data_IF_789152823321
#
_entry.id   IF_789152823321
#
_cell.length_a   1.000
_cell.length_b   1.000
_cell.length_c   1.000
_cell.angle_alpha   90.00
_cell.angle_beta   90.00
_cell.angle_gamma   90.00
#
_symmetry.space_group_name_H-M   'P 1'
#
loop_
_entity.id
_entity.type
_entity.pdbx_description
1 polymer ?
#
# COMPACT_ATOMS: atom_id res chain seq x y z
N UNK A 1 -13.19 24.99 10.37
CA UNK A 1 -13.42 23.58 10.97
C UNK A 1 -12.51 22.97 8.96
N UNK A 2 -11.84 21.82 9.61
CA UNK A 2 -11.19 21.38 8.22
C UNK A 2 -11.42 19.79 8.45
N UNK A 3 -12.49 19.65 7.15
CA UNK A 3 -13.75 18.33 7.05
C UNK A 3 -12.65 17.61 6.51
N UNK A 4 -11.91 17.66 6.43
CA UNK A 4 -10.50 16.71 5.65
C UNK A 4 -9.91 15.97 6.85
N UNK A 5 -9.27 16.96 7.66
CA UNK A 5 -9.03 16.38 8.83
C UNK A 5 -9.50 15.43 9.94
N UNK A 6 -10.94 16.04 10.20
CA UNK A 6 -11.90 16.10 10.88
C UNK A 6 -12.29 14.28 10.57
N UNK A 7 -12.65 13.98 9.27
CA UNK A 7 -13.03 12.66 8.45
C UNK A 7 -12.01 11.77 8.60
N UNK A 8 -10.45 12.07 8.60
CA UNK A 8 -9.25 11.59 8.54
C UNK A 8 -9.24 11.11 10.07
N UNK A 9 -9.56 11.76 10.86
CA UNK A 9 -9.94 11.51 12.65
C UNK A 9 -10.45 10.51 12.91
N UNK A 10 -11.88 10.76 12.58
CA UNK A 10 -12.88 10.02 12.48
C UNK A 10 -12.83 8.42 12.08
N UNK A 11 -11.94 8.14 10.91
CA UNK A 11 -11.79 7.25 10.55
C UNK A 11 -10.72 6.56 11.72
N UNK A 12 -9.39 7.39 11.86
CA UNK A 12 -8.30 6.01 12.58
C UNK A 12 -8.57 5.84 14.10
N UNK A 13 -9.63 6.88 14.41
CA UNK A 13 -10.51 6.62 16.03
C UNK A 13 -10.30 5.87 16.95
N UNK A 14 -11.44 4.67 15.76
CA UNK A 14 -11.12 3.17 16.22
C UNK A 14 -10.64 2.69 16.63
N UNK A 15 -9.21 2.48 15.57
CA UNK A 15 -8.04 1.78 15.43
C UNK A 15 -7.07 2.47 16.61
N UNK A 16 -6.99 3.30 17.23
CA UNK A 16 -6.20 4.12 17.68
C UNK A 16 -5.14 2.75 19.17
N UNK A 17 -6.25 2.13 19.80
CA UNK A 17 -5.76 1.39 20.67
C UNK A 17 -4.37 0.37 20.12
N UNK A 18 -5.15 -0.19 18.99
CA UNK A 18 -4.35 -1.37 18.32
C UNK A 18 -2.95 -0.81 18.05
N UNK A 19 -2.84 0.80 17.44
CA UNK A 19 -1.92 1.17 16.76
C UNK A 19 -1.13 1.45 18.16
N UNK A 20 -1.31 2.21 18.82
CA UNK A 20 -0.69 2.51 20.55
C UNK A 20 0.44 1.20 20.99
N UNK A 21 -0.74 0.14 20.68
CA UNK A 21 -0.41 -1.08 21.27
C UNK A 21 0.93 -1.98 19.96
N UNK A 22 1.26 -1.28 19.08
CA UNK A 22 1.92 -2.37 17.86
C UNK A 22 3.64 -2.18 18.73
N UNK A 23 4.28 -3.00 18.02
CA UNK A 23 5.87 -2.92 18.01
C UNK A 23 6.43 -1.34 17.75
N UNK A 24 6.08 -0.86 16.67
CA UNK A 24 5.93 0.27 15.64
C UNK A 24 4.25 1.01 15.41
N UNK A 25 4.25 2.06 16.06
CA UNK A 25 3.01 2.54 16.22
C UNK A 25 2.83 3.61 14.48
N UNK A 26 3.84 4.23 14.29
CA UNK A 26 3.90 4.99 12.84
C UNK A 26 3.76 3.61 11.94
N UNK A 27 4.70 2.56 11.81
CA UNK A 27 4.24 1.75 10.73
C UNK A 27 2.99 0.93 10.99
N UNK A 28 2.82 0.54 12.39
CA UNK A 28 1.19 0.54 11.89
C UNK A 28 -0.12 1.39 11.69
N UNK A 29 0.23 2.59 12.16
CA UNK A 29 -0.21 3.77 11.41
C UNK A 29 -0.25 3.67 9.90
N UNK A 30 0.68 3.72 9.27
CA UNK A 30 0.22 3.79 7.77
C UNK A 30 -0.44 2.55 7.36
N UNK A 31 0.31 1.40 7.83
CA UNK A 31 -0.91 -0.28 7.31
C UNK A 31 -2.00 0.44 7.03
N UNK A 32 -2.32 1.34 8.08
CA UNK A 32 -4.06 1.34 8.65
C UNK A 32 -4.66 1.93 8.11
N UNK A 33 -3.71 3.11 7.59
CA UNK A 33 -4.45 4.72 6.55
C UNK A 33 -4.41 3.51 5.01
N UNK A 34 -3.58 3.11 5.05
CA UNK A 34 -3.22 2.15 3.09
C UNK A 34 -4.94 1.55 3.30
N UNK A 35 -5.25 0.89 4.42
CA UNK A 35 -6.37 0.01 4.27
C UNK A 35 -7.57 0.96 4.16
N UNK A 36 -7.78 1.99 4.85
CA UNK A 36 -8.83 2.96 4.71
C UNK A 36 -8.70 3.55 3.33
N UNK A 37 -7.52 3.90 3.05
CA UNK A 37 -8.23 4.35 1.31
C UNK A 37 -7.99 3.51 0.26
N UNK A 38 -7.56 2.02 0.51
CA UNK A 38 -7.77 0.70 -0.08
C UNK A 38 -9.71 0.85 -0.16
N UNK A 39 -10.07 1.16 1.14
CA UNK A 39 -11.42 0.38 1.12
C UNK A 39 -12.32 1.53 0.70
N UNK A 40 -12.04 2.50 0.68
CA UNK A 40 -12.73 3.48 0.13
C UNK A 40 -12.52 3.46 -1.31
N UNK A 41 -11.27 3.19 -1.82
CA UNK A 41 -10.94 3.08 -3.49
C UNK A 41 -12.16 2.17 -3.65
N UNK A 42 -12.40 0.72 -3.30
CA UNK A 42 -13.24 -0.07 -3.65
C UNK A 42 -14.65 0.50 -4.00
N UNK A 43 -15.09 1.28 -2.79
CA UNK A 43 -16.82 1.92 -2.75
C UNK A 43 -16.39 2.63 -4.29
N UNK A 44 -15.42 3.56 -4.42
CA UNK A 44 -15.83 4.62 -5.47
C UNK A 44 -15.43 3.70 -7.23
N UNK A 45 -14.56 3.02 -7.11
CA UNK A 45 -14.78 1.85 -8.39
C UNK A 45 -15.52 1.44 -8.63
N UNK A 46 -16.65 1.80 -9.66
CA UNK A 46 -17.63 1.10 -10.24
C UNK A 46 -17.38 0.34 -11.56
N UNK A 47 -17.18 -0.68 -12.04
CA UNK A 47 -16.47 -1.40 -13.05
C UNK A 47 -17.70 -1.35 -14.02
N UNK A 48 -19.02 -1.52 -13.38
CA UNK A 48 -19.90 -1.31 -14.38
C UNK A 48 -19.92 0.03 -15.21
N UNK A 49 -19.24 1.37 -15.17
CA UNK A 49 -19.57 2.54 -16.31
C UNK A 49 -18.03 2.27 -16.98
N UNK A 50 -17.30 1.21 -16.52
CA UNK A 50 -15.95 0.86 -17.38
C UNK A 50 -15.89 -0.19 -18.26
N UNK A 51 -16.20 0.18 -19.49
CA UNK A 51 -15.60 -0.55 -20.84
C UNK A 51 -14.84 -1.34 -20.97
N UNK A 52 -13.19 -0.81 -20.35
CA UNK A 52 -11.42 -0.45 -20.69
C UNK A 52 -10.73 -1.75 -19.10
N UNK A 53 -9.88 -1.93 -18.97
CA UNK A 53 -8.88 -2.22 -17.99
C UNK A 53 -9.08 -1.21 -17.62
N UNK A 54 -9.12 -1.13 -16.16
CA UNK A 54 -8.27 -0.39 -15.11
C UNK A 54 -7.28 -1.25 -14.26
N UNK A 55 -6.26 -0.45 -14.00
CA UNK A 55 -5.42 -0.98 -13.30
C UNK A 55 -4.92 -0.30 -12.02
N UNK A 56 -4.94 -1.04 -11.23
CA UNK A 56 -4.64 -0.34 -9.34
C UNK A 56 -3.82 -1.02 -8.90
N UNK A 57 -2.46 0.20 -8.78
CA UNK A 57 -1.66 -0.13 -8.05
C UNK A 57 -1.47 0.64 -6.48
N UNK A 58 -1.51 0.02 -5.64
CA UNK A 58 -1.77 0.28 -4.05
C UNK A 58 -0.45 0.38 -3.23
N UNK A 59 0.33 0.94 -2.36
CA UNK A 59 0.80 0.52 -1.48
C UNK A 59 1.15 1.75 -0.60
N UNK A 60 2.51 1.79 -0.04
CA UNK A 60 3.17 3.03 1.36
C UNK A 60 3.74 3.50 0.39
N UNK A 61 3.86 4.52 0.57
CA UNK A 61 5.31 5.18 0.19
C UNK A 61 6.02 6.19 1.32
N UNK A 62 7.41 5.79 1.07
CA UNK A 62 8.62 5.65 2.19
C UNK A 62 9.48 6.76 1.55
N UNK A 63 9.50 7.94 2.28
CA UNK A 63 10.39 9.29 1.83
C UNK A 63 11.34 9.17 3.05
N UNK A 64 12.31 9.21 2.41
CA UNK A 64 13.48 9.43 2.56
C UNK A 64 14.44 10.73 2.42
N UNK A 65 15.60 11.07 3.28
CA UNK A 65 16.26 12.86 3.28
C UNK A 65 16.26 12.61 1.98
N UNK A 66 16.78 13.94 1.60
CA UNK A 66 16.94 14.28 0.41
C UNK A 66 18.53 13.62 -0.24
N UNK A 67 18.94 12.74 0.49
CA UNK A 67 20.31 12.34 0.10
C UNK A 67 19.74 10.88 0.15
N UNK A 68 18.70 10.41 -0.26
CA UNK A 68 18.32 8.81 -0.89
C UNK A 68 17.08 8.47 -1.38
N UNK A 69 16.69 8.05 -2.35
CA UNK A 69 15.71 7.78 -3.39
C UNK A 69 14.92 7.46 -2.60
N UNK A 70 13.26 7.68 -2.55
CA UNK A 70 11.85 7.26 -2.05
C UNK A 70 11.82 5.56 -2.46
N UNK A 71 11.12 4.98 -1.47
CA UNK A 71 10.84 4.05 -1.68
C UNK A 71 9.58 3.81 -1.95
N UNK A 72 8.73 2.92 -2.56
CA UNK A 72 7.46 2.28 -2.47
C UNK A 72 7.08 0.75 -2.20
N UNK A 73 6.74 0.46 -0.97
CA UNK A 73 5.82 -0.68 -0.69
C UNK A 73 4.99 -1.03 -1.15
N UNK A 74 4.83 -2.08 -2.33
CA UNK A 74 3.66 -2.35 -3.29
C UNK A 74 2.62 -2.97 -2.33
N UNK A 75 1.09 -3.45 -2.24
CA UNK A 75 0.93 -3.57 -1.58
C UNK A 75 -1.05 -4.47 -2.28
N UNK A 76 -0.91 -3.38 -3.13
CA UNK A 76 -1.60 -3.99 -4.54
C UNK A 76 -1.41 -3.74 -5.54
N UNK A 77 -1.28 -4.72 -6.40
CA UNK A 77 -1.14 -4.77 -7.93
C UNK A 77 -2.49 -5.64 -8.81
N UNK A 78 -3.28 -4.62 -9.48
CA UNK A 78 -4.55 -5.50 -10.25
C UNK A 78 -4.93 -5.06 -11.42
N UNK A 79 -5.09 -5.95 -12.27
CA UNK A 79 -6.54 -5.75 -13.51
C UNK A 79 -7.47 -5.76 -13.47
N UNK A 80 -8.06 -5.28 -13.72
CA UNK A 80 -9.61 -5.22 -13.05
C UNK A 80 -10.63 -5.01 -14.78
N UNK A 81 -11.73 -5.90 -14.82
CA UNK A 81 -12.00 -5.17 -15.97
C UNK A 81 -13.99 -5.78 -15.76
N UNK A 82 -14.52 -5.10 -16.51
CA UNK A 82 -16.29 -5.57 -16.08
C UNK A 82 -16.38 -6.58 -16.39
N UNK A 83 -17.05 -7.60 -16.13
CA UNK A 83 -17.68 -9.13 -16.42
C UNK A 83 -16.31 -10.09 -16.59
N UNK A 84 -15.27 -9.76 -15.74
CA UNK A 84 -13.85 -10.38 -16.20
C UNK A 84 -13.86 -10.73 -14.50
N UNK A 85 -12.59 -11.67 -13.60
CA UNK A 85 -11.84 -12.53 -12.58
C UNK A 85 -11.35 -11.11 -12.76
N UNK A 86 -10.89 -10.55 -11.15
CA UNK A 86 -9.83 -9.61 -11.46
C UNK A 86 -8.16 -10.03 -11.09
N UNK A 87 -7.66 -10.27 -11.90
CA UNK A 87 -6.05 -10.39 -12.23
C UNK A 87 -5.16 -9.55 -11.12
N UNK A 88 -4.46 -10.25 -10.28
CA UNK A 88 -3.56 -9.88 -9.40
C UNK A 88 -2.06 -10.16 -10.09
N UNK A 89 -1.19 -9.20 -9.85
CA UNK A 89 0.16 -9.08 -10.44
C UNK A 89 1.32 -8.86 -9.64
N UNK A 90 1.01 -9.19 -7.52
CA UNK A 90 2.18 -9.20 -7.03
C UNK A 90 3.26 -9.96 -7.28
N UNK A 91 3.29 -10.73 -7.68
CA UNK A 91 4.52 -11.94 -8.11
C UNK A 91 5.35 -10.92 -8.52
N UNK A 92 5.34 -10.36 -9.70
CA UNK A 92 6.27 -9.12 -10.01
C UNK A 92 7.15 -8.15 -9.11
N UNK A 93 6.72 -8.51 -7.88
CA UNK A 93 7.30 -7.38 -6.52
C UNK A 93 7.78 -8.77 -5.96
N UNK A 94 8.15 -10.04 -5.79
CA UNK A 94 8.65 -11.31 -5.57
C UNK A 94 9.96 -11.59 -6.35
N UNK A 95 11.21 -10.99 -6.12
CA UNK A 95 12.28 -11.22 -6.95
C UNK A 95 12.64 -12.01 -6.04
N UNK A 96 13.38 -12.77 -6.39
CA UNK A 96 14.45 -13.94 -5.57
C UNK A 96 15.58 -13.28 -5.25
N UNK A 97 15.78 -12.75 -4.38
CA UNK A 97 17.17 -12.08 -4.16
C UNK A 97 18.69 -12.65 -4.62
N UNK A 98 19.04 -11.90 -5.46
CA UNK A 98 20.22 -12.60 -6.43
C UNK A 98 21.22 -13.40 -5.47
N UNK A 99 21.75 -14.34 -5.02
CA UNK A 99 22.13 -15.30 -4.94
C UNK A 99 23.75 -14.40 -4.47
N UNK A 100 23.90 -14.16 -3.05
CA UNK A 100 25.23 -13.40 -2.41
C UNK A 100 26.41 -13.06 -3.54
N UNK A 101 26.82 -11.82 -3.75
CA UNK A 101 27.77 -11.11 -3.50
C UNK A 101 28.93 -12.16 -2.15
N UNK A 102 29.17 -12.98 -2.54
CA UNK A 102 29.83 -13.70 -1.44
C UNK A 102 31.56 -13.16 -1.22
N UNK A 103 31.19 -12.89 0.05
CA UNK A 103 32.27 -12.09 0.93
C UNK A 103 33.84 -12.84 0.47
N UNK A 104 34.45 -12.75 -0.44
CA UNK A 104 36.01 -13.26 -0.63
C UNK A 104 36.32 -12.47 0.89
N UNK A 105 36.51 -13.27 1.82
CA UNK A 105 36.98 -13.30 3.09
C UNK A 105 38.52 -13.59 2.62
N UNK A 106 39.55 -12.29 2.21
CA UNK A 106 41.29 -12.80 1.59
C UNK A 106 41.71 -13.97 2.87
N UNK A 107 42.59 -14.97 2.98
CA UNK A 107 43.31 -15.54 3.96
C UNK A 107 44.40 -15.23 3.37
#
# INVERSE_FOLDING_TARGET
NDFQMDWIKSEIAPHRKRIEQSDNPMSALAYQTYKMVRDRLETVIDMSVCQGNVVLIGGIQINLPDSMDDYFQPMMFEVRKHGQTTRTHMDVFHRPLPVQEQITTVQ
#
